data_IF_631821742090
#
_entry.id   IF_631821742090
#
_cell.length_a   1.000
_cell.length_b   1.000
_cell.length_c   1.000
_cell.angle_alpha   90.00
_cell.angle_beta   90.00
_cell.angle_gamma   90.00
#
_symmetry.space_group_name_H-M   'P 1'
#
loop_
_entity.id
_entity.type
_entity.pdbx_description
1 polymer ?
#
# COMPACT_ATOMS: atom_id res chain seq x y z
N UNK A 1 69.14 -26.12 -7.12
CA UNK A 1 68.57 -25.17 -7.61
C UNK A 1 67.18 -25.83 -8.69
N UNK A 2 65.96 -26.00 -8.59
CA UNK A 2 65.19 -26.40 -9.35
C UNK A 2 64.56 -25.24 -10.00
N UNK A 3 64.48 -25.77 -11.42
CA UNK A 3 63.68 -24.58 -12.38
C UNK A 3 62.12 -24.51 -11.66
N UNK A 4 61.62 -23.16 -12.08
CA UNK A 4 60.37 -22.53 -12.15
C UNK A 4 59.54 -23.83 -12.82
N UNK A 5 58.51 -24.35 -12.41
CA UNK A 5 57.97 -24.88 -13.28
C UNK A 5 56.71 -23.73 -13.96
N UNK A 6 56.59 -24.22 -15.12
CA UNK A 6 56.30 -23.77 -16.58
C UNK A 6 54.72 -24.59 -16.48
N UNK A 7 53.85 -25.26 -15.28
CA UNK A 7 53.01 -25.37 -15.54
C UNK A 7 51.26 -24.54 -15.26
N UNK A 8 50.87 -24.43 -16.11
CA UNK A 8 49.12 -23.75 -16.14
C UNK A 8 48.87 -23.73 -14.22
N UNK A 9 49.01 -22.94 -13.77
CA UNK A 9 48.92 -21.93 -12.07
C UNK A 9 46.97 -22.67 -11.86
N UNK A 10 46.69 -23.55 -11.42
CA UNK A 10 45.16 -23.28 -10.97
C UNK A 10 44.58 -22.08 -10.64
N UNK A 11 43.95 -21.03 -11.12
CA UNK A 11 43.40 -20.06 -10.55
C UNK A 11 42.76 -20.47 -9.47
N UNK A 12 42.95 -19.64 -8.51
CA UNK A 12 42.14 -19.70 -7.23
C UNK A 12 41.01 -19.66 -7.25
N UNK A 13 39.67 -20.11 -7.60
CA UNK A 13 38.52 -19.24 -8.15
C UNK A 13 37.96 -18.47 -6.64
N UNK A 14 38.17 -17.19 -6.50
CA UNK A 14 37.89 -16.40 -5.19
C UNK A 14 37.10 -15.31 -5.35
N UNK A 15 36.21 -16.64 -5.38
CA UNK A 15 34.32 -15.80 -5.47
C UNK A 15 34.56 -15.14 -4.13
N UNK A 16 34.05 -14.28 -3.84
CA UNK A 16 33.97 -13.72 -2.67
C UNK A 16 32.12 -13.99 -1.98
N UNK A 17 32.15 -14.81 -0.43
CA UNK A 17 30.84 -15.14 -0.34
C UNK A 17 29.69 -13.99 -0.27
N UNK A 18 29.83 -12.70 -0.72
CA UNK A 18 28.69 -11.65 -1.50
C UNK A 18 28.48 -12.12 -2.72
N UNK A 19 29.67 -11.95 -3.45
CA UNK A 19 29.32 -12.62 -5.04
C UNK A 19 28.43 -13.62 -5.19
N UNK A 20 28.67 -14.76 -4.05
CA UNK A 20 27.73 -16.45 -4.28
C UNK A 20 26.64 -15.83 -3.94
N UNK A 21 26.39 -14.77 -3.00
CA UNK A 21 25.29 -14.16 -2.62
C UNK A 21 24.38 -13.43 -3.49
N UNK A 22 24.95 -12.85 -4.46
CA UNK A 22 24.17 -12.21 -5.51
C UNK A 22 23.90 -13.12 -6.25
N UNK A 23 25.03 -14.89 -6.79
CA UNK A 23 24.23 -15.63 -7.69
C UNK A 23 23.37 -16.38 -7.09
N UNK A 24 23.18 -16.28 -5.64
CA UNK A 24 22.26 -17.07 -4.98
C UNK A 24 20.70 -16.58 -5.18
N UNK A 25 20.45 -15.20 -5.42
CA UNK A 25 19.57 -14.28 -5.30
C UNK A 25 19.19 -14.43 -6.56
N UNK A 26 20.14 -14.62 -7.84
CA UNK A 26 19.67 -14.69 -9.12
C UNK A 26 18.72 -15.66 -9.23
N UNK A 27 18.91 -17.20 -8.60
CA UNK A 27 18.05 -18.01 -8.64
C UNK A 27 16.66 -18.03 -8.59
N UNK A 28 16.32 -16.79 -8.43
CA UNK A 28 14.62 -16.61 -8.47
C UNK A 28 14.25 -17.61 -9.79
N UNK A 29 12.49 -17.85 -9.63
CA UNK A 29 11.90 -17.98 -8.56
C UNK A 29 12.21 -19.42 -7.89
N UNK A 30 13.14 -20.26 -7.55
CA UNK A 30 12.91 -20.97 -6.74
C UNK A 30 13.04 -21.30 -5.71
N UNK A 31 12.45 -20.35 -4.67
CA UNK A 31 12.51 -19.92 -2.69
C UNK A 31 13.27 -21.31 -2.33
N UNK A 32 12.67 -22.71 -2.53
CA UNK A 32 13.61 -23.73 -2.00
C UNK A 32 15.26 -24.08 -2.40
N UNK A 33 15.28 -23.67 -3.61
CA UNK A 33 16.58 -23.79 -4.03
C UNK A 33 18.05 -22.46 -3.66
N UNK A 34 16.96 -21.41 -3.58
CA UNK A 34 17.71 -20.59 -2.85
C UNK A 34 18.14 -20.87 -1.34
N UNK A 35 17.38 -21.36 -0.80
CA UNK A 35 17.35 -21.31 0.42
C UNK A 35 18.94 -22.21 1.02
N UNK A 36 18.18 -23.63 0.02
CA UNK A 36 19.51 -24.61 -0.02
C UNK A 36 20.53 -24.14 0.25
N UNK A 37 20.77 -23.31 -1.16
CA UNK A 37 22.25 -22.74 -0.77
C UNK A 37 22.89 -21.41 0.26
N UNK A 38 21.41 -21.23 0.57
CA UNK A 38 22.28 -20.30 1.63
C UNK A 38 22.89 -21.15 2.92
N UNK A 39 22.04 -22.12 3.16
CA UNK A 39 22.40 -23.42 4.20
C UNK A 39 23.57 -24.35 4.04
N UNK A 40 24.08 -24.04 2.81
CA UNK A 40 25.60 -24.71 2.27
C UNK A 40 26.44 -23.74 2.25
N UNK A 41 25.96 -22.31 2.56
CA UNK A 41 27.16 -21.47 3.02
C UNK A 41 27.24 -21.33 4.26
N UNK A 42 26.81 -22.35 5.67
CA UNK A 42 26.01 -21.71 6.98
C UNK A 42 25.67 -20.57 7.11
N UNK A 43 25.01 -19.63 6.39
CA UNK A 43 24.12 -19.05 6.56
C UNK A 43 22.46 -19.02 6.65
N UNK A 44 21.86 -18.27 7.09
CA UNK A 44 20.45 -18.42 7.33
C UNK A 44 19.64 -17.51 5.96
N UNK A 45 18.98 -17.87 4.88
CA UNK A 45 18.01 -17.67 3.99
C UNK A 45 17.23 -16.20 4.21
N UNK A 46 17.40 -15.35 3.64
CA UNK A 46 16.61 -14.05 3.92
C UNK A 46 15.35 -14.64 3.96
N UNK A 47 14.49 -14.08 5.30
CA UNK A 47 13.03 -14.33 5.43
C UNK A 47 12.40 -13.20 4.51
N UNK A 48 11.47 -13.79 3.98
CA UNK A 48 10.76 -12.98 3.30
C UNK A 48 9.30 -13.24 3.85
N UNK A 49 9.16 -12.07 4.60
CA UNK A 49 7.90 -11.65 5.38
C UNK A 49 6.72 -12.27 4.42
N UNK A 50 6.20 -12.77 3.57
CA UNK A 50 5.08 -13.03 2.28
C UNK A 50 3.96 -12.51 3.29
N UNK A 51 3.60 -13.13 4.41
CA UNK A 51 2.68 -12.80 5.33
C UNK A 51 2.08 -11.87 5.99
N UNK A 52 3.39 -11.05 6.58
CA UNK A 52 2.94 -9.87 7.11
C UNK A 52 2.36 -8.94 5.58
N UNK A 53 3.49 -8.82 4.94
CA UNK A 53 2.63 -7.77 3.61
C UNK A 53 1.21 -7.96 3.51
N UNK A 54 0.88 -9.00 3.64
CA UNK A 54 -0.50 -9.90 3.64
C UNK A 54 -1.93 -9.17 4.41
N UNK A 55 -1.48 -9.42 5.70
CA UNK A 55 -1.64 -9.09 6.70
C UNK A 55 -2.24 -7.64 6.65
N UNK A 56 -1.05 -6.61 6.52
CA UNK A 56 -1.04 -4.81 6.36
C UNK A 56 -2.05 -4.54 4.88
N UNK A 57 -2.02 -5.12 3.78
CA UNK A 57 -2.79 -5.45 2.93
C UNK A 57 -4.17 -5.41 3.26
N UNK A 58 -4.48 -6.51 4.12
CA UNK A 58 -5.94 -6.67 4.69
C UNK A 58 -6.12 -5.89 5.82
N UNK A 59 -5.55 -5.11 6.59
CA UNK A 59 -5.77 -4.04 8.06
C UNK A 59 -6.17 -2.45 7.07
N UNK A 60 -5.33 -2.48 5.86
CA UNK A 60 -5.21 -1.27 5.05
C UNK A 60 -6.80 -1.49 4.24
N UNK A 61 -7.23 -2.62 4.26
CA UNK A 61 -8.47 -2.54 3.20
C UNK A 61 -9.67 -2.45 4.00
N UNK A 62 -9.58 -3.13 5.24
CA UNK A 62 -10.55 -2.96 6.57
C UNK A 62 -10.73 -1.51 6.74
N UNK A 63 -9.72 -0.71 6.69
CA UNK A 63 -9.73 0.63 6.78
C UNK A 63 -10.03 1.16 5.92
N UNK A 64 -10.20 1.34 4.84
CA UNK A 64 -10.63 1.87 3.70
C UNK A 64 -11.97 1.62 3.39
N UNK A 65 -12.43 0.69 3.60
CA UNK A 65 -13.69 0.09 3.63
C UNK A 65 -15.05 1.22 5.17
N UNK A 66 -14.35 1.32 6.04
CA UNK A 66 -14.84 2.09 7.11
C UNK A 66 -14.81 3.43 6.64
N UNK A 67 -13.70 4.08 6.31
CA UNK A 67 -13.03 5.40 5.60
C UNK A 67 -14.66 5.68 4.71
N UNK A 68 -15.27 4.79 3.39
CA UNK A 68 -16.05 4.78 2.80
C UNK A 68 -17.36 4.58 3.14
N UNK A 69 -17.50 3.67 4.40
CA UNK A 69 -18.98 4.07 4.92
C UNK A 69 -19.25 5.61 5.38
N UNK A 70 -17.88 5.99 6.56
CA UNK A 70 -18.17 7.34 7.12
C UNK A 70 -18.15 8.44 5.90
N UNK A 71 -17.58 8.39 4.76
CA UNK A 71 -18.11 9.26 3.53
C UNK A 71 -19.20 8.97 3.11
N UNK A 72 -19.89 8.08 2.93
CA UNK A 72 -21.33 7.88 2.41
C UNK A 72 -22.33 8.63 3.65
N UNK A 73 -21.85 8.59 5.20
CA UNK A 73 -23.01 8.89 5.73
C UNK A 73 -22.81 10.55 5.77
N UNK A 74 -21.26 11.16 5.77
CA UNK A 74 -21.21 12.40 5.44
C UNK A 74 -21.77 13.03 4.53
N UNK A 75 -22.04 12.22 3.12
CA UNK A 75 -22.78 13.00 2.11
C UNK A 75 -24.28 12.98 2.28
N UNK A 76 -25.00 12.02 2.83
CA UNK A 76 -26.21 11.99 3.29
C UNK A 76 -26.43 13.12 4.31
N UNK A 77 -25.88 13.27 5.10
CA UNK A 77 -25.93 14.49 5.88
C UNK A 77 -26.21 15.79 5.37
N UNK A 78 -24.76 16.34 4.29
CA UNK A 78 -24.43 17.39 3.51
C UNK A 78 -25.76 17.48 2.96
N UNK A 79 -26.62 15.90 1.90
CA UNK A 79 -27.86 16.35 1.09
C UNK A 79 -28.99 16.50 1.68
N UNK A 80 -29.67 15.96 3.59
CA UNK A 80 -30.36 16.53 4.27
C UNK A 80 -29.81 17.83 4.49
N UNK A 81 -29.03 18.70 5.11
CA UNK A 81 -28.82 19.64 5.44
C UNK A 81 -28.82 20.72 4.16
N UNK A 82 -28.85 20.39 3.00
CA UNK A 82 -28.84 21.51 1.78
C UNK A 82 -30.60 21.07 1.48
N UNK A 83 -31.66 20.26 1.59
CA UNK A 83 -32.63 20.04 1.40
C UNK A 83 -33.32 21.00 2.58
N UNK A 84 -33.17 21.13 4.03
CA UNK A 84 -33.73 21.82 4.94
C UNK A 84 -33.25 23.66 4.63
N UNK A 85 -32.06 23.75 4.36
CA UNK A 85 -31.77 25.04 4.09
C UNK A 85 -32.90 25.66 3.26
N UNK A 86 -33.02 24.78 2.01
CA UNK A 86 -33.98 25.25 0.48
C UNK A 86 -35.56 25.62 1.12
N UNK A 87 -35.75 24.47 2.28
CA UNK A 87 -36.99 24.48 2.47
C UNK A 87 -37.21 25.67 3.50
N UNK A 88 -36.08 25.96 4.56
CA UNK A 88 -36.25 27.11 5.18
C UNK A 88 -36.19 28.60 4.25
N UNK A 89 -35.27 28.24 3.21
CA UNK A 89 -35.54 29.85 1.85
C UNK A 89 -36.80 29.71 1.41
N UNK A 90 -37.18 28.75 1.07
CA UNK A 90 -38.95 28.88 0.21
C UNK A 90 -40.01 29.65 1.67
N UNK A 91 -39.68 29.05 2.60
CA UNK A 91 -40.10 29.56 3.01
C UNK A 91 -40.02 31.15 4.30
N UNK A 92 -39.10 31.66 4.07
CA UNK A 92 -38.42 32.82 4.10
C UNK A 92 -39.36 33.39 2.89
N UNK A 93 -39.29 32.79 1.24
CA UNK A 93 -39.60 34.18 0.51
C UNK A 93 -40.75 34.20 0.72
N UNK A 94 -41.83 33.02 0.72
CA UNK A 94 -43.16 33.04 1.05
C UNK A 94 -43.54 33.94 1.69
N UNK A 95 -43.30 34.00 3.11
CA UNK A 95 -43.37 35.21 4.27
C UNK A 95 -43.01 36.66 3.80
N UNK A 96 -41.91 36.46 3.08
CA UNK A 96 -41.77 37.95 2.83
C UNK A 96 -43.21 38.63 1.81
N UNK A 97 -43.30 37.53 0.77
CA UNK A 97 -44.63 38.03 -0.25
C UNK A 97 -45.59 38.20 0.25
N UNK A 98 -46.04 37.76 1.50
CA UNK A 98 -47.13 37.17 2.35
C UNK A 98 -47.17 39.00 3.34
N UNK A 99 -46.27 39.07 3.53
CA UNK A 99 -45.81 40.52 4.08
C UNK A 99 -46.00 41.94 3.17
N UNK A 100 -45.87 41.31 1.85
CA UNK A 100 -45.89 43.03 1.21
C UNK A 100 -47.46 42.41 0.18
N UNK A 101 -48.05 41.62 0.26
CA UNK A 101 -49.07 41.61 -0.24
C UNK A 101 -50.18 42.70 0.83
N UNK A 102 -49.72 42.18 2.12
CA UNK A 102 -50.30 42.92 3.03
C UNK A 102 -50.21 44.39 3.68
N UNK A 103 -49.15 44.68 2.72
CA UNK A 103 -48.71 46.73 2.95
C UNK A 103 -48.95 47.05 1.94
N UNK A 104 -49.69 46.60 0.59
CA UNK A 104 -49.75 47.01 -1.02
C UNK A 104 -51.83 46.96 -1.04
N UNK A 105 -52.00 46.64 0.08
CA UNK A 105 -53.55 46.91 -0.35
C UNK A 105 -54.24 48.20 1.01
N UNK A 106 -55.17 48.79 -0.07
CA UNK A 106 -55.28 50.46 0.14
C UNK A 106 -56.62 50.54 1.46
#
# INVERSE_FOLDING_TARGET
MFKKSNAPQKRTLSLTTDQIKEDIEAVWPHDEQRNMLYYCLDEKPPVEYKLSKMEEFLTGSNNLESVQESLKDLVKEVEKLTNEISDNLTGIKKKIEDHKSRTDTP
#
